data_IF_176757329998
#
_entry.id   IF_176757329998
#
_cell.length_a   1.000
_cell.length_b   1.000
_cell.length_c   1.000
_cell.angle_alpha   90.00
_cell.angle_beta   90.00
_cell.angle_gamma   90.00
#
_symmetry.space_group_name_H-M   'P 1'
#
loop_
_entity.id
_entity.type
_entity.pdbx_description
1 polymer ?
#
# COMPACT_ATOMS: atom_id res chain seq x y z
N UNK A 1 7.05 -51.87 -27.06
CA UNK A 1 7.98 -50.84 -26.84
C UNK A 1 7.42 -49.51 -26.81
N UNK A 2 7.76 -48.92 -25.76
CA UNK A 2 6.87 -47.91 -24.78
C UNK A 2 6.20 -47.94 -23.25
N UNK A 3 6.84 -48.11 -22.60
CA UNK A 3 6.19 -47.92 -21.35
C UNK A 3 7.05 -47.61 -20.05
N UNK A 4 8.48 -48.74 -19.93
CA UNK A 4 9.39 -48.66 -19.21
C UNK A 4 10.40 -47.57 -18.97
N UNK A 5 9.97 -46.66 -19.53
CA UNK A 5 10.78 -45.18 -19.73
C UNK A 5 10.15 -43.88 -19.07
N UNK A 6 9.08 -44.59 -18.13
CA UNK A 6 7.93 -43.11 -18.12
C UNK A 6 8.15 -43.10 -16.69
N UNK A 7 8.58 -44.28 -15.42
CA UNK A 7 8.67 -43.90 -14.35
C UNK A 7 9.79 -43.45 -13.91
N UNK A 8 10.94 -44.03 -14.45
CA UNK A 8 12.41 -43.16 -14.10
C UNK A 8 12.28 -41.99 -14.53
N UNK A 9 11.49 -41.19 -16.02
CA UNK A 9 11.69 -40.02 -16.37
C UNK A 9 10.87 -38.94 -15.46
N UNK A 10 9.62 -39.27 -15.08
CA UNK A 10 8.67 -38.78 -14.27
C UNK A 10 9.36 -38.37 -12.64
N UNK A 11 9.88 -39.63 -11.88
CA UNK A 11 10.97 -39.47 -11.16
C UNK A 11 12.04 -38.52 -11.05
N UNK A 12 12.73 -38.36 -12.53
CA UNK A 12 13.78 -37.40 -11.99
C UNK A 12 13.44 -36.17 -12.27
N UNK A 13 11.68 -35.75 -13.14
CA UNK A 13 11.15 -34.22 -13.16
C UNK A 13 10.48 -34.15 -11.54
N UNK A 14 10.54 -35.05 -10.46
CA UNK A 14 9.71 -35.19 -9.49
C UNK A 14 10.88 -34.39 -8.29
N UNK A 15 11.64 -35.36 -8.52
CA UNK A 15 12.82 -35.06 -7.56
C UNK A 15 13.93 -34.30 -7.97
N UNK A 16 13.35 -33.25 -9.04
CA UNK A 16 14.55 -32.71 -9.37
C UNK A 16 15.47 -31.80 -8.06
N UNK A 17 16.38 -31.97 -7.77
CA UNK A 17 17.15 -30.92 -6.27
C UNK A 17 17.01 -29.56 -6.42
N UNK A 18 16.28 -28.92 -5.27
CA UNK A 18 16.35 -27.77 -5.14
C UNK A 18 17.77 -26.92 -4.81
N UNK A 19 17.52 -25.58 -4.83
CA UNK A 19 18.88 -24.90 -4.31
C UNK A 19 18.49 -24.60 -3.10
N UNK A 20 19.32 -24.78 -1.82
CA UNK A 20 18.61 -23.37 -0.39
C UNK A 20 18.40 -22.03 -1.20
N UNK A 21 17.54 -21.87 0.35
CA UNK A 21 16.82 -19.95 -0.06
C UNK A 21 17.04 -19.75 1.18
N UNK A 22 17.78 -20.39 2.41
CA UNK A 22 17.76 -20.01 3.59
C UNK A 22 18.86 -18.69 3.46
N UNK A 23 18.73 -17.76 4.39
CA UNK A 23 18.87 -16.34 4.54
C UNK A 23 18.71 -15.53 2.89
N UNK A 24 18.22 -16.19 1.76
CA UNK A 24 18.12 -15.35 0.56
C UNK A 24 16.44 -15.05 0.51
N UNK A 25 15.61 -15.47 1.38
CA UNK A 25 14.49 -15.39 1.11
C UNK A 25 13.32 -14.91 2.39
N UNK A 26 12.54 -14.75 2.50
CA UNK A 26 11.93 -14.22 3.64
C UNK A 26 11.11 -15.48 3.77
N UNK A 27 10.74 -15.90 4.88
CA UNK A 27 10.11 -17.74 5.10
C UNK A 27 8.31 -17.15 5.36
N UNK A 28 7.81 -17.67 4.87
CA UNK A 28 6.30 -17.48 4.82
C UNK A 28 5.76 -17.92 5.83
N UNK A 29 5.31 -17.37 6.92
CA UNK A 29 5.01 -17.23 8.39
C UNK A 29 4.20 -16.10 8.27
N UNK A 30 2.69 -16.73 9.40
CA UNK A 30 1.42 -15.45 9.14
C UNK A 30 1.86 -15.61 10.86
N UNK A 31 0.72 -14.55 11.44
CA UNK A 31 0.65 -14.21 12.91
C UNK A 31 0.17 -15.61 13.79
N UNK A 32 0.61 -15.73 14.45
CA UNK A 32 0.49 -17.01 15.08
C UNK A 32 -0.77 -16.35 16.99
N UNK A 33 -1.93 -16.84 16.74
CA UNK A 33 -3.11 -16.29 17.58
C UNK A 33 -2.95 -17.20 19.27
N UNK A 34 -1.56 -18.11 19.48
CA UNK A 34 -1.21 -18.36 20.76
C UNK A 34 -0.68 -17.73 21.01
N UNK A 35 -0.05 -16.47 20.75
CA UNK A 35 0.09 -15.42 21.78
C UNK A 35 -0.65 -14.47 21.87
N UNK A 36 -1.95 -13.88 21.38
CA UNK A 36 -2.92 -13.57 21.93
C UNK A 36 -3.16 -12.48 20.62
N UNK A 37 -3.88 -11.47 20.79
CA UNK A 37 -4.19 -10.42 19.88
C UNK A 37 -3.65 -9.15 20.48
N UNK A 38 -2.61 -8.79 19.00
CA UNK A 38 -1.48 -8.20 19.13
C UNK A 38 -1.61 -7.45 17.47
N UNK A 39 -2.56 -6.17 17.64
CA UNK A 39 -2.72 -5.80 16.04
C UNK A 39 -0.96 -5.30 15.66
N UNK A 40 -0.30 -4.44 16.34
CA UNK A 40 1.23 -4.31 15.44
C UNK A 40 1.59 -5.32 15.06
N UNK A 41 1.32 -6.57 15.53
CA UNK A 41 2.53 -7.58 15.51
C UNK A 41 1.64 -8.34 14.15
N UNK A 42 0.46 -8.32 14.20
CA UNK A 42 -0.60 -9.08 13.17
C UNK A 42 -0.39 -8.31 11.62
N UNK A 43 -0.20 -6.42 11.42
CA UNK A 43 -0.04 -6.05 10.79
C UNK A 43 1.23 -5.89 10.34
N UNK A 44 2.40 -6.35 10.96
CA UNK A 44 3.60 -6.28 11.00
C UNK A 44 4.16 -7.65 10.02
N UNK A 45 3.12 -8.64 10.29
CA UNK A 45 3.35 -9.90 10.04
C UNK A 45 2.71 -9.91 8.64
N UNK A 46 1.89 -9.33 7.97
CA UNK A 46 1.44 -8.98 6.39
C UNK A 46 2.37 -9.32 5.48
N UNK A 47 3.94 -8.32 5.70
CA UNK A 47 4.86 -8.73 4.47
C UNK A 47 5.33 -10.30 4.17
N UNK A 48 5.40 -11.09 5.66
CA UNK A 48 5.35 -12.74 5.48
C UNK A 48 4.18 -13.78 5.16
N UNK A 49 2.88 -13.30 5.01
CA UNK A 49 1.99 -13.63 4.77
C UNK A 49 1.67 -14.21 3.81
N UNK A 50 2.37 -13.87 2.74
CA UNK A 50 1.61 -14.02 1.46
C UNK A 50 0.59 -13.33 0.37
N UNK A 51 0.58 -13.54 -0.67
CA UNK A 51 -0.63 -12.93 -1.48
C UNK A 51 -0.71 -11.62 -1.39
N UNK A 52 -1.98 -11.05 -1.14
CA UNK A 52 -2.59 -9.51 -1.13
C UNK A 52 -2.09 -9.19 0.49
N UNK A 53 -1.79 -9.84 1.41
CA UNK A 53 -1.34 -9.56 2.70
C UNK A 53 0.29 -8.61 2.24
N UNK A 54 1.00 -9.51 1.81
CA UNK A 54 1.99 -9.29 1.48
C UNK A 54 2.51 -7.89 0.42
N UNK A 55 1.62 -7.25 -0.54
CA UNK A 55 1.65 -6.33 -1.14
C UNK A 55 0.71 -5.31 0.05
N UNK A 56 0.34 -5.76 0.63
CA UNK A 56 -0.40 -4.67 1.78
C UNK A 56 0.67 -4.33 3.03
N UNK A 57 1.68 -5.21 3.52
CA UNK A 57 2.68 -5.05 4.32
C UNK A 57 4.40 -4.21 3.60
N UNK A 58 4.31 -4.23 1.83
CA UNK A 58 5.02 -3.67 1.07
C UNK A 58 4.60 -2.14 1.36
N UNK A 59 3.46 -1.67 1.02
CA UNK A 59 2.84 -0.78 1.03
C UNK A 59 2.75 0.07 2.21
N UNK A 60 2.33 -0.83 3.43
CA UNK A 60 3.01 0.31 4.69
C UNK A 60 4.03 0.81 5.00
N UNK A 61 5.33 -0.16 4.55
CA UNK A 61 6.59 0.37 5.01
C UNK A 61 7.17 1.37 3.82
N UNK A 62 6.43 1.23 2.31
CA UNK A 62 6.48 2.06 1.70
C UNK A 62 5.96 3.57 1.71
N UNK A 63 4.88 3.83 2.60
CA UNK A 63 4.26 4.64 3.14
C UNK A 63 5.04 5.58 4.38
N UNK A 64 5.35 4.25 5.12
CA UNK A 64 6.10 4.87 6.12
C UNK A 64 7.52 5.85 5.81
N UNK A 65 8.01 5.25 5.02
CA UNK A 65 9.33 5.89 4.27
C UNK A 65 9.06 7.60 3.78
N UNK A 66 7.97 7.51 3.43
CA UNK A 66 7.38 8.38 2.51
C UNK A 66 6.95 9.76 3.40
N UNK A 67 6.51 9.20 4.84
CA UNK A 67 5.40 10.18 5.64
C UNK A 67 6.05 10.52 6.70
N UNK A 68 7.07 9.61 7.55
CA UNK A 68 7.20 9.41 9.25
C UNK A 68 8.18 11.12 9.31
N UNK A 69 7.42 12.02 10.15
CA UNK A 69 7.44 13.14 10.31
C UNK A 69 7.50 12.75 11.55
N UNK A 70 8.61 12.46 12.42
CA UNK A 70 8.72 12.31 14.04
C UNK A 70 10.30 11.11 14.27
N UNK A 71 10.36 10.52 15.03
CA UNK A 71 11.07 10.04 15.77
C UNK A 71 12.23 8.78 15.02
N UNK A 72 12.24 8.94 13.98
CA UNK A 72 13.11 8.43 12.85
C UNK A 72 11.89 7.66 11.57
N UNK A 73 11.89 7.78 10.71
CA UNK A 73 12.47 7.63 9.36
C UNK A 73 11.54 8.64 8.53
N UNK A 74 12.51 10.23 8.41
CA UNK A 74 11.55 11.14 7.65
C UNK A 74 12.69 11.27 6.10
N UNK A 75 12.48 10.98 5.05
CA UNK A 75 12.87 10.50 3.92
C UNK A 75 13.63 12.11 4.00
N UNK A 76 14.97 12.05 3.23
CA UNK A 76 15.71 13.03 2.45
C UNK A 76 16.11 12.71 1.12
N UNK A 77 17.16 13.45 0.85
CA UNK A 77 17.75 13.21 -0.57
C UNK A 77 19.00 12.60 0.14
N UNK A 78 19.89 13.15 1.16
CA UNK A 78 20.78 12.66 1.65
C UNK A 78 21.01 11.24 2.03
N UNK A 79 19.73 10.33 2.23
CA UNK A 79 19.38 8.89 2.18
C UNK A 79 19.63 7.90 1.00
N UNK A 80 19.45 8.89 0.15
CA UNK A 80 19.83 7.88 -1.56
C UNK A 80 21.62 8.51 -1.92
N UNK A 81 22.01 7.47 -2.57
CA UNK A 81 23.64 7.72 -2.99
C UNK A 81 23.16 9.06 -4.22
N UNK A 82 24.08 9.84 -4.17
CA UNK A 82 24.09 10.77 -5.29
C UNK A 82 24.27 10.21 -6.37
N UNK A 83 23.43 10.52 -7.37
CA UNK A 83 23.89 9.75 -8.80
C UNK A 83 24.59 11.01 -9.68
N UNK A 84 25.84 10.00 -10.36
CA UNK A 84 26.56 10.70 -11.33
C UNK A 84 26.15 12.41 -11.78
N UNK A 85 25.20 12.11 -12.47
CA UNK A 85 24.26 13.21 -13.38
C UNK A 85 24.12 14.28 -12.43
N UNK A 86 23.99 14.31 -11.18
CA UNK A 86 23.31 15.15 -10.21
C UNK A 86 23.80 16.42 -10.56
N UNK A 87 22.91 17.60 -10.06
CA UNK A 87 23.45 19.17 -10.21
C UNK A 87 24.25 19.56 -8.90
N UNK A 88 25.75 20.30 -9.32
CA UNK A 88 25.94 20.71 -8.86
C UNK A 88 26.07 20.69 -6.58
N UNK A 89 24.82 22.11 -7.17
CA UNK A 89 23.47 21.79 -5.97
C UNK A 89 23.30 20.81 -4.95
N UNK A 90 22.78 19.72 -5.81
CA UNK A 90 22.08 18.45 -5.17
C UNK A 90 23.49 17.28 -4.81
N UNK A 91 24.66 17.80 -5.07
CA UNK A 91 26.06 17.19 -4.58
C UNK A 91 26.34 17.90 -2.56
N UNK A 92 25.71 18.97 -2.24
CA UNK A 92 26.19 19.38 -1.31
C UNK A 92 24.91 18.52 -0.35
N UNK A 93 25.56 18.29 0.72
CA UNK A 93 24.94 17.13 2.14
C UNK A 93 23.59 18.11 2.61
N UNK A 94 24.24 19.31 2.90
CA UNK A 94 22.90 20.63 3.49
C UNK A 94 21.97 21.04 2.45
N UNK A 95 22.49 21.01 1.32
CA UNK A 95 20.88 20.83 0.22
C UNK A 95 19.97 19.46 0.49
N UNK A 96 20.83 18.63 0.28
CA UNK A 96 20.22 17.06 0.24
C UNK A 96 19.24 16.68 1.66
N UNK A 97 20.17 17.37 2.90
CA UNK A 97 19.19 17.15 3.97
C UNK A 97 17.77 17.70 4.22
N UNK A 98 17.88 19.10 3.49
CA UNK A 98 16.69 20.10 3.70
C UNK A 98 15.72 19.37 2.70
N UNK A 99 15.79 18.27 1.61
CA UNK A 99 14.97 18.38 0.70
C UNK A 99 14.36 16.65 1.30
N UNK A 100 13.39 17.28 1.33
CA UNK A 100 12.13 16.34 1.97
C UNK A 100 10.92 15.46 0.85
N UNK A 101 10.60 14.27 0.68
CA UNK A 101 9.59 14.12 -0.11
C UNK A 101 8.48 14.80 0.07
N UNK A 102 7.85 14.96 -1.34
CA UNK A 102 6.85 15.44 -1.47
C UNK A 102 5.94 14.44 -1.77
N UNK A 103 4.76 14.42 -1.18
CA UNK A 103 3.72 13.45 -1.34
C UNK A 103 2.36 13.99 -1.96
N UNK A 104 2.17 13.00 -3.12
CA UNK A 104 0.92 13.33 -3.78
C UNK A 104 0.11 12.60 -3.41
N UNK A 105 -1.33 12.78 -3.32
CA UNK A 105 -2.48 11.96 -2.49
C UNK A 105 -3.51 12.00 -3.46
N UNK A 106 -3.87 10.81 -4.63
CA UNK A 106 -4.91 10.84 -5.78
C UNK A 106 -5.80 9.99 -5.21
N UNK A 107 -7.29 10.03 -5.09
CA UNK A 107 -8.28 9.24 -4.87
C UNK A 107 -9.32 9.91 -6.15
N UNK A 108 -10.30 8.89 -6.00
CA UNK A 108 -11.90 8.66 -7.48
C UNK A 108 -12.70 9.27 -6.06
N UNK A 109 -13.24 9.94 -6.77
CA UNK A 109 -14.81 10.57 -6.25
C UNK A 109 -15.63 9.81 -5.27
N UNK A 110 -15.98 8.74 -5.69
CA UNK A 110 -16.43 7.19 -5.04
C UNK A 110 -15.87 7.24 -2.95
N UNK A 111 -14.41 7.29 -3.17
CA UNK A 111 -13.55 7.10 -1.65
C UNK A 111 -14.25 8.90 -1.08
N UNK A 112 -14.44 9.94 -1.52
CA UNK A 112 -15.43 11.16 -0.28
C UNK A 112 -16.59 10.30 -0.15
N UNK A 113 -17.52 9.74 -0.73
CA UNK A 113 -19.00 9.26 -1.38
C UNK A 113 -19.00 8.44 -0.03
N UNK A 114 -17.93 7.72 0.62
CA UNK A 114 -17.61 6.51 1.35
C UNK A 114 -17.27 6.99 2.97
N UNK A 115 -17.13 6.66 4.32
CA UNK A 115 -16.89 7.20 5.31
C UNK A 115 -14.86 7.56 5.19
N UNK A 116 -14.69 6.85 4.20
CA UNK A 116 -12.92 7.32 3.56
C UNK A 116 -12.84 8.55 3.55
N UNK A 117 -13.30 9.41 3.18
CA UNK A 117 -13.16 11.27 3.58
C UNK A 117 -12.57 11.64 4.36
N UNK A 118 -12.99 10.89 6.12
CA UNK A 118 -12.56 11.69 6.99
C UNK A 118 -11.00 11.03 6.82
N UNK A 119 -10.28 10.00 6.53
CA UNK A 119 -9.13 9.83 6.42
C UNK A 119 -8.46 10.76 5.59
N UNK A 120 -8.71 10.72 4.10
CA UNK A 120 -8.57 11.78 3.48
C UNK A 120 -8.68 13.34 3.90
N UNK A 121 -9.44 13.47 4.80
CA UNK A 121 -9.83 14.78 5.50
C UNK A 121 -7.94 14.71 6.25
N UNK A 122 -7.99 14.13 7.41
CA UNK A 122 -6.61 13.83 8.41
C UNK A 122 -5.53 13.62 7.33
N UNK A 123 -5.70 13.12 6.18
CA UNK A 123 -4.15 13.40 5.54
C UNK A 123 -3.84 14.61 4.92
N UNK A 124 -4.64 15.08 4.57
CA UNK A 124 -4.31 16.54 3.48
C UNK A 124 -4.37 17.31 4.51
N UNK A 125 -4.75 17.56 6.28
CA UNK A 125 -4.20 18.38 6.93
C UNK A 125 -2.95 18.33 7.99
N UNK A 126 -2.06 16.99 7.65
CA UNK A 126 -0.87 16.69 8.53
C UNK A 126 0.05 16.54 7.46
N UNK A 127 -0.15 15.38 6.36
CA UNK A 127 0.64 14.74 5.94
C UNK A 127 1.00 14.61 4.29
N UNK A 128 -0.19 15.15 3.63
CA UNK A 128 0.37 15.28 2.22
C UNK A 128 0.48 16.77 1.67
N UNK A 129 1.26 16.94 0.51
CA UNK A 129 1.07 18.31 0.13
C UNK A 129 0.43 18.48 -1.35
N UNK A 130 0.38 17.79 -2.10
CA UNK A 130 -0.71 17.76 -3.42
C UNK A 130 -1.42 16.79 -3.38
N UNK A 131 -2.68 17.16 -3.41
CA UNK A 131 -3.93 16.63 -3.64
C UNK A 131 -4.39 16.65 -5.00
N UNK A 132 -4.98 14.97 -5.74
CA UNK A 132 -5.43 15.12 -7.01
C UNK A 132 -6.43 14.34 -7.02
N UNK A 133 -7.84 15.16 -7.45
CA UNK A 133 -9.10 13.89 -7.33
C UNK A 133 -9.78 14.55 -8.74
N UNK A 134 -11.12 13.13 -9.31
CA UNK A 134 -12.04 14.00 -10.17
C UNK A 134 -13.17 15.10 -9.23
N UNK A 135 -13.87 15.88 -9.67
CA UNK A 135 -14.44 16.85 -9.74
C UNK A 135 -15.94 16.27 -8.73
N UNK A 136 -16.12 15.20 -8.75
CA UNK A 136 -17.54 14.18 -7.69
C UNK A 136 -16.23 14.31 -6.87
N UNK A 137 -15.23 14.26 -6.22
CA UNK A 137 -14.54 13.69 -5.08
C UNK A 137 -14.26 15.59 -4.27
N UNK A 138 -14.54 16.83 -4.91
CA UNK A 138 -14.34 17.99 -4.56
C UNK A 138 -16.01 18.74 -4.18
N UNK A 139 -16.80 18.09 -5.09
CA UNK A 139 -17.93 18.41 -4.67
C UNK A 139 -18.79 17.74 -3.46
N UNK A 140 -18.77 16.28 -3.35
CA UNK A 140 -19.54 15.83 -2.75
C UNK A 140 -19.00 16.36 -1.21
N UNK A 141 -17.53 16.57 -0.44
CA UNK A 141 -16.76 16.96 0.26
C UNK A 141 -17.36 18.15 0.50
N UNK A 142 -17.99 19.25 -0.25
CA UNK A 142 -18.97 20.17 0.17
C UNK A 142 -19.84 19.83 0.70
N UNK A 143 -20.78 19.12 -0.16
CA UNK A 143 -22.18 18.52 -0.22
C UNK A 143 -22.28 17.78 1.55
N UNK A 144 -21.08 16.91 1.88
CA UNK A 144 -21.38 16.50 3.23
C UNK A 144 -21.44 17.19 4.41
N UNK A 145 -20.63 18.73 4.58
CA UNK A 145 -21.02 19.70 4.83
C UNK A 145 -22.17 20.25 5.38
N UNK A 146 -23.13 20.34 4.36
CA UNK A 146 -24.28 20.69 4.24
C UNK A 146 -25.59 19.46 4.82
N UNK A 147 -25.36 18.45 3.94
CA UNK A 147 -26.08 17.14 4.43
C UNK A 147 -25.33 15.93 4.29
N UNK A 148 -25.78 14.97 5.60
CA UNK A 148 -25.21 13.56 5.58
C UNK A 148 -25.67 12.37 4.48
N UNK A 149 -24.87 11.73 4.00
CA UNK A 149 -25.22 11.03 2.97
C UNK A 149 -25.49 9.61 3.59
N UNK A 150 -26.57 8.33 3.13
CA UNK A 150 -26.64 7.48 3.89
C UNK A 150 -26.20 6.31 3.40
N UNK A 151 -25.97 5.16 4.14
CA UNK A 151 -25.61 3.89 3.41
C UNK A 151 -26.98 3.68 2.26
N UNK A 152 -27.05 2.82 1.38
CA UNK A 152 -27.86 2.22 0.51
C UNK A 152 -27.67 0.57 0.37
N UNK A 153 -28.31 0.03 -0.40
CA UNK A 153 -27.46 -1.41 -1.16
C UNK A 153 -27.56 -1.20 -2.63
N UNK A 154 -26.99 -2.33 -3.25
CA UNK A 154 -26.35 -2.00 -4.77
C UNK A 154 -27.83 -2.66 -5.42
N UNK A 155 -28.53 -3.92 -5.25
CA UNK A 155 -29.88 -4.29 -6.19
C UNK A 155 -30.70 -3.18 -5.97
N UNK A 156 -30.52 -1.73 -4.70
CA UNK A 156 -31.86 -0.44 -5.16
C UNK A 156 -32.05 0.14 -6.35
N UNK A 157 -30.32 0.03 -7.04
CA UNK A 157 -29.67 1.02 -8.04
C UNK A 157 -30.55 0.26 -9.25
N UNK A 158 -30.72 -1.33 -9.69
CA UNK A 158 -31.01 -2.00 -10.84
C UNK A 158 -32.55 -1.89 -10.69
N UNK A 159 -33.16 -1.58 -9.94
CA UNK A 159 -35.08 -2.00 -9.80
C UNK A 159 -35.40 -0.42 -9.97
N UNK A 160 -34.94 0.44 -10.05
CA UNK A 160 -35.36 1.94 -10.61
C UNK A 160 -36.21 2.10 -9.05
N UNK A 161 -36.28 1.80 -8.46
CA UNK A 161 -36.55 2.37 -6.68
C UNK A 161 -36.28 3.52 -6.30
N UNK A 162 -35.19 4.28 -6.58
CA UNK A 162 -34.35 5.58 -6.06
C UNK A 162 -35.47 6.24 -6.92
N UNK A 163 -35.48 6.41 -7.95
CA UNK A 163 -36.08 7.74 -8.67
C UNK A 163 -37.78 7.36 -9.31
N UNK A 164 -39.01 8.00 -8.22
CA UNK A 164 -40.20 7.84 -8.84
C UNK A 164 -40.09 9.16 -9.78
N UNK A 165 -40.88 9.01 -10.73
CA UNK A 165 -41.33 10.11 -11.67
C UNK A 165 -42.28 10.51 -10.82
#
# INVERSE_FOLDING_TARGET
MGDDNILPSVRSVVFKESETLEGKCIKIEGYDFNQGVNYPQIFKSLVSTSFQASNLGEAIDAVNEMVFRGSKLDWRLANEIAAEDCREEERNHVFRESVRCKIFLDFTSNLISSSFRDNVRYLVHHMVDVVVTTTGGVEEDLIKCLAPTFKGDFPYLELNYARKD
#
